data_IF_841774857402
#
_entry.id   IF_841774857402
#
_cell.length_a   1.000
_cell.length_b   1.000
_cell.length_c   1.000
_cell.angle_alpha   90.00
_cell.angle_beta   90.00
_cell.angle_gamma   90.00
#
_symmetry.space_group_name_H-M   'P 1'
#
loop_
_entity.id
_entity.type
_entity.pdbx_description
1 polymer ?
#
# COMPACT_ATOMS: atom_id res chain seq x y z
N UNK A 1 -10.84 25.76 -23.99
CA UNK A 1 -10.50 24.83 -22.68
C UNK A 1 -8.93 24.28 -22.07
N UNK A 2 -8.31 25.26 -21.20
CA UNK A 2 -6.99 25.35 -20.84
C UNK A 2 -7.07 23.64 -20.17
N UNK A 3 -6.08 22.60 -20.45
CA UNK A 3 -6.25 21.63 -19.41
C UNK A 3 -4.67 21.47 -19.33
N UNK A 4 -4.19 20.96 -18.01
CA UNK A 4 -2.71 21.05 -17.74
C UNK A 4 -1.67 20.29 -18.40
N UNK A 5 -2.08 19.23 -19.26
CA UNK A 5 -1.86 18.05 -20.39
C UNK A 5 -1.33 19.11 -21.50
N UNK A 6 -2.78 19.81 -22.21
CA UNK A 6 -2.19 20.92 -23.08
C UNK A 6 -1.21 22.27 -22.96
N UNK A 7 -1.38 22.58 -21.80
CA UNK A 7 -0.23 23.23 -20.95
C UNK A 7 1.47 22.74 -21.34
N UNK A 8 1.53 21.47 -20.94
CA UNK A 8 2.59 20.70 -21.33
C UNK A 8 2.76 20.61 -22.54
N UNK A 9 1.97 20.03 -23.84
CA UNK A 9 2.11 19.79 -24.60
C UNK A 9 2.40 20.83 -25.34
N UNK A 10 1.92 22.81 -25.05
CA UNK A 10 2.25 23.63 -26.06
C UNK A 10 3.21 24.16 -25.42
N UNK A 11 3.97 24.10 -24.50
CA UNK A 11 5.63 24.04 -23.97
C UNK A 11 6.27 23.11 -24.44
N UNK A 12 5.84 22.22 -24.74
CA UNK A 12 6.61 20.57 -25.50
C UNK A 12 6.84 20.72 -27.05
N UNK A 13 5.84 21.79 -27.74
CA UNK A 13 5.82 22.04 -29.17
C UNK A 13 6.83 23.16 -29.33
N UNK A 14 6.45 24.33 -28.49
CA UNK A 14 7.32 25.60 -28.55
C UNK A 14 8.84 25.09 -28.26
N UNK A 15 9.16 24.37 -27.68
CA UNK A 15 10.75 23.85 -27.31
C UNK A 15 11.26 22.80 -28.72
N UNK A 16 10.27 22.41 -29.30
CA UNK A 16 10.77 21.62 -30.02
C UNK A 16 10.74 22.28 -31.91
N UNK A 17 9.82 23.67 -31.80
CA UNK A 17 10.12 24.26 -32.80
C UNK A 17 11.66 25.31 -32.66
N UNK A 18 11.58 25.92 -31.45
CA UNK A 18 12.75 26.12 -31.65
C UNK A 18 14.32 25.52 -31.41
N UNK A 19 13.56 24.34 -30.99
CA UNK A 19 15.04 23.26 -31.64
C UNK A 19 15.36 22.72 -33.01
N UNK A 20 14.73 23.51 -33.99
CA UNK A 20 14.42 23.45 -35.43
C UNK A 20 13.86 22.14 -35.92
N UNK A 21 13.14 21.87 -34.96
CA UNK A 21 11.96 20.29 -35.41
C UNK A 21 12.56 19.21 -35.76
N UNK A 22 13.85 18.61 -35.05
CA UNK A 22 14.62 17.42 -36.09
C UNK A 22 14.04 16.53 -35.36
N UNK A 23 13.84 15.54 -36.76
CA UNK A 23 13.09 14.19 -36.93
C UNK A 23 13.46 13.66 -35.53
N UNK A 24 12.67 12.42 -35.09
CA UNK A 24 12.23 11.58 -34.35
C UNK A 24 13.42 10.43 -33.89
N UNK A 25 13.72 10.53 -35.53
CA UNK A 25 15.03 9.51 -35.79
C UNK A 25 16.04 10.17 -35.57
N UNK A 26 16.72 11.34 -35.71
CA UNK A 26 17.58 12.20 -35.02
C UNK A 26 17.68 12.51 -33.66
N UNK A 27 16.94 12.66 -33.00
CA UNK A 27 16.87 12.48 -31.62
C UNK A 27 17.02 11.21 -30.67
N UNK A 28 16.23 10.03 -31.64
CA UNK A 28 16.86 8.87 -31.07
C UNK A 28 18.36 8.40 -31.42
N UNK A 29 19.00 8.91 -32.49
CA UNK A 29 20.54 8.42 -32.50
C UNK A 29 21.21 9.55 -31.26
N UNK A 30 20.80 10.96 -31.40
CA UNK A 30 21.21 12.07 -30.65
C UNK A 30 21.46 11.59 -29.11
N UNK A 31 20.38 10.32 -28.79
CA UNK A 31 19.93 9.94 -27.06
C UNK A 31 21.10 8.16 -27.31
N UNK A 32 21.96 7.56 -27.91
CA UNK A 32 22.76 6.81 -27.87
C UNK A 32 21.69 5.52 -27.68
N UNK A 33 20.65 5.19 -27.83
CA UNK A 33 20.01 4.40 -27.68
C UNK A 33 18.96 4.13 -26.23
N UNK A 34 19.10 5.59 -25.65
CA UNK A 34 18.32 5.66 -24.75
C UNK A 34 16.90 6.06 -24.80
N UNK A 35 16.48 6.03 -25.68
CA UNK A 35 14.91 6.31 -26.40
C UNK A 35 14.72 6.03 -27.94
N UNK A 36 13.50 5.33 -28.26
CA UNK A 36 13.69 4.46 -29.72
C UNK A 36 12.97 5.75 -30.13
N UNK A 37 13.29 5.62 -31.94
CA UNK A 37 12.13 7.18 -32.46
C UNK A 37 10.42 7.04 -32.12
N UNK A 38 10.00 5.54 -31.81
CA UNK A 38 8.44 5.78 -31.93
C UNK A 38 8.34 6.13 -30.06
N UNK A 39 9.26 6.29 -29.13
CA UNK A 39 9.30 6.78 -28.13
C UNK A 39 9.19 7.77 -27.55
N UNK A 40 9.79 8.67 -28.77
CA UNK A 40 10.16 10.44 -29.49
C UNK A 40 8.53 10.45 -29.54
N UNK A 41 7.88 10.22 -30.52
CA UNK A 41 6.82 10.55 -31.76
C UNK A 41 6.01 10.56 -30.39
N UNK A 42 5.66 9.78 -29.64
CA UNK A 42 5.14 9.67 -28.37
C UNK A 42 5.22 10.64 -27.40
N UNK A 43 6.40 11.14 -27.09
CA UNK A 43 6.58 12.13 -26.24
C UNK A 43 6.06 13.42 -26.76
N UNK A 44 6.57 13.60 -28.39
CA UNK A 44 6.25 15.06 -28.57
C UNK A 44 4.92 15.21 -29.06
N UNK A 45 3.88 14.27 -29.74
CA UNK A 45 2.43 14.56 -29.62
C UNK A 45 1.60 14.75 -27.78
N UNK A 46 2.15 14.17 -27.11
CA UNK A 46 1.59 14.82 -25.68
C UNK A 46 0.19 14.01 -25.41
N UNK A 47 -0.06 12.95 -26.83
CA UNK A 47 -1.16 12.78 -26.37
C UNK A 47 -2.00 11.75 -24.81
N UNK A 48 -1.02 11.50 -24.72
CA UNK A 48 -0.93 10.96 -22.96
C UNK A 48 0.02 11.31 -22.28
N UNK A 49 -0.02 11.50 -20.93
CA UNK A 49 1.01 11.92 -20.13
C UNK A 49 2.48 10.77 -20.24
N UNK A 50 3.57 10.97 -20.77
CA UNK A 50 4.84 10.16 -20.91
C UNK A 50 4.90 10.79 -19.69
N UNK A 51 6.33 9.28 -19.62
CA UNK A 51 6.86 8.89 -17.97
C UNK A 51 7.60 10.65 -17.98
N UNK A 52 8.10 10.75 -16.45
CA UNK A 52 9.19 11.79 -16.43
C UNK A 52 10.50 11.60 -17.11
N UNK A 53 10.85 10.38 -16.96
CA UNK A 53 12.10 10.20 -17.43
C UNK A 53 12.46 10.05 -19.11
N UNK A 54 11.37 9.71 -19.69
CA UNK A 54 11.44 10.05 -21.63
C UNK A 54 11.08 11.35 -21.73
N UNK A 55 10.27 11.93 -20.96
CA UNK A 55 9.96 13.49 -21.25
C UNK A 55 11.47 14.16 -20.79
N UNK A 56 11.91 14.13 -19.91
CA UNK A 56 13.31 14.33 -19.47
C UNK A 56 14.69 14.65 -20.50
N UNK A 57 14.49 13.20 -21.00
CA UNK A 57 15.02 12.91 -22.19
C UNK A 57 14.98 13.80 -23.48
N UNK A 58 14.07 14.08 -23.59
CA UNK A 58 12.85 14.73 -24.84
C UNK A 58 13.64 15.94 -24.77
N UNK A 59 12.99 16.37 -23.82
CA UNK A 59 13.00 17.91 -23.34
C UNK A 59 14.91 18.24 -23.74
N UNK A 60 15.95 17.53 -22.46
CA UNK A 60 17.34 17.81 -22.88
C UNK A 60 17.86 17.45 -24.43
N UNK A 61 17.49 16.67 -25.15
CA UNK A 61 17.91 16.37 -26.32
C UNK A 61 17.31 17.76 -27.42
N UNK A 62 16.18 18.58 -26.95
CA UNK A 62 15.85 19.67 -27.79
C UNK A 62 16.29 20.82 -27.40
N UNK A 63 17.58 20.54 -26.29
CA UNK A 63 18.73 21.73 -25.65
C UNK A 63 17.42 22.74 -24.75
N UNK A 64 16.67 21.92 -24.43
CA UNK A 64 15.63 22.54 -22.75
C UNK A 64 16.40 22.30 -21.58
N UNK A 65 17.66 22.12 -21.39
CA UNK A 65 18.22 21.32 -20.01
C UNK A 65 18.59 22.57 -19.10
N UNK A 66 17.99 24.16 -19.87
CA UNK A 66 17.86 24.94 -18.57
C UNK A 66 16.32 24.88 -18.07
N UNK A 67 15.51 24.25 -18.94
CA UNK A 67 13.94 24.88 -18.48
C UNK A 67 13.31 23.62 -17.95
N UNK A 68 13.88 22.96 -17.58
CA UNK A 68 13.90 21.14 -17.10
C UNK A 68 13.15 21.30 -15.79
N UNK A 69 12.80 22.17 -14.45
CA UNK A 69 12.06 22.48 -13.63
C UNK A 69 10.74 22.89 -14.26
N UNK A 70 10.43 24.29 -15.12
CA UNK A 70 9.43 24.33 -15.81
C UNK A 70 8.86 22.93 -16.34
N UNK A 71 9.35 22.07 -17.16
CA UNK A 71 8.78 21.08 -18.02
C UNK A 71 8.47 20.33 -16.48
N UNK A 72 8.96 20.21 -15.42
CA UNK A 72 8.60 18.95 -14.48
C UNK A 72 7.64 19.61 -13.70
N UNK A 73 6.99 20.96 -13.32
CA UNK A 73 5.85 21.57 -12.66
C UNK A 73 4.62 21.53 -13.65
N UNK A 74 5.02 21.76 -15.03
CA UNK A 74 3.90 21.42 -16.08
C UNK A 74 3.45 19.81 -15.93
N UNK A 75 4.57 18.78 -16.08
CA UNK A 75 4.05 17.63 -16.02
C UNK A 75 3.78 16.98 -14.72
N UNK A 76 3.70 17.39 -13.17
CA UNK A 76 3.15 17.17 -11.86
C UNK A 76 2.01 17.73 -12.16
N UNK A 77 1.86 18.84 -12.65
CA UNK A 77 0.34 19.35 -12.66
C UNK A 77 -0.47 18.57 -13.75
N UNK A 78 -0.32 18.24 -14.97
CA UNK A 78 -1.10 17.37 -16.07
C UNK A 78 -0.81 15.82 -15.09
N UNK A 79 -0.31 15.81 -14.51
CA UNK A 79 -0.40 14.42 -13.58
C UNK A 79 -1.44 14.46 -12.68
N UNK A 80 -1.25 15.33 -11.53
CA UNK A 80 -2.29 15.58 -10.77
C UNK A 80 -3.99 16.29 -11.33
N UNK A 81 -4.26 16.31 -12.13
CA UNK A 81 -5.10 16.94 -13.21
C UNK A 81 -5.62 15.20 -13.40
N UNK A 82 -5.26 14.49 -14.61
CA UNK A 82 -5.31 13.30 -14.35
C UNK A 82 -5.51 12.68 -13.54
N UNK A 83 -5.39 12.86 -12.44
CA UNK A 83 -5.52 11.80 -10.68
C UNK A 83 -6.70 12.61 -10.26
N UNK A 84 -6.71 13.32 -11.12
CA UNK A 84 -8.43 14.43 -9.63
C UNK A 84 -9.39 15.30 -10.91
N UNK A 85 -9.89 14.61 -11.83
CA UNK A 85 -11.26 15.50 -12.56
C UNK A 85 -11.48 14.50 -12.36
N UNK A 86 -12.67 15.28 -11.60
CA UNK A 86 -14.20 14.91 -11.17
C UNK A 86 -15.41 14.83 -12.80
N UNK A 87 -15.84 13.93 -12.75
CA UNK A 87 -16.57 13.65 -13.91
C UNK A 87 -17.80 14.85 -13.80
N UNK A 88 -17.59 15.70 -14.85
CA UNK A 88 -18.79 16.58 -14.85
C UNK A 88 -20.63 16.10 -14.69
N UNK A 89 -20.75 16.74 -14.03
CA UNK A 89 -22.47 16.66 -13.34
C UNK A 89 -23.47 17.22 -14.68
N UNK A 90 -23.98 16.32 -15.45
CA UNK A 90 -24.73 16.26 -16.30
C UNK A 90 -25.03 15.58 -17.93
N UNK A 91 -24.16 14.57 -18.05
CA UNK A 91 -24.79 13.91 -19.44
C UNK A 91 -24.77 12.67 -19.17
N UNK A 92 -26.11 11.82 -19.18
CA UNK A 92 -26.38 10.77 -18.95
C UNK A 92 -25.85 9.72 -20.35
N UNK A 93 -24.52 8.92 -19.96
CA UNK A 93 -23.49 8.39 -21.35
C UNK A 93 -24.30 6.68 -20.96
N UNK A 94 -25.21 6.38 -21.74
CA UNK A 94 -25.38 5.00 -21.71
C UNK A 94 -23.66 4.36 -22.04
N UNK A 95 -23.88 3.10 -21.32
CA UNK A 95 -22.83 1.74 -21.41
C UNK A 95 -21.80 2.23 -23.11
N UNK A 96 -20.55 1.86 -22.45
CA UNK A 96 -19.33 1.59 -23.30
C UNK A 96 -17.88 2.33 -23.32
N UNK A 97 -17.50 2.38 -21.58
CA UNK A 97 -16.18 2.82 -21.49
C UNK A 97 -15.80 2.57 -19.72
N UNK A 98 -14.93 1.54 -19.89
CA UNK A 98 -14.40 1.31 -18.40
C UNK A 98 -15.44 1.11 -17.16
N UNK A 99 -15.69 -0.16 -17.27
CA UNK A 99 -16.54 -0.80 -16.02
C UNK A 99 -15.65 -0.43 -14.66
N UNK A 100 -14.62 0.59 -14.17
CA UNK A 100 -14.57 0.58 -13.21
C UNK A 100 -15.62 1.05 -11.88
N UNK A 101 -15.78 0.29 -10.90
CA UNK A 101 -16.41 -0.11 -9.66
C UNK A 101 -15.80 -0.29 -8.81
N UNK A 102 -15.15 0.71 -7.39
CA UNK A 102 -14.33 0.77 -6.98
C UNK A 102 -14.98 -0.52 -5.53
N UNK A 103 -16.47 -0.51 -5.95
CA UNK A 103 -16.98 -1.23 -4.50
C UNK A 103 -17.03 -2.48 -5.54
N UNK A 104 -16.95 -2.22 -6.16
CA UNK A 104 -17.12 -4.20 -7.08
C UNK A 104 -15.88 -4.86 -6.91
N UNK A 105 -15.75 -5.81 -6.26
CA UNK A 105 -14.67 -6.50 -6.17
C UNK A 105 -14.23 -7.47 -7.44
N UNK A 106 -14.60 -7.59 -8.32
CA UNK A 106 -14.41 -8.43 -9.61
C UNK A 106 -13.53 -6.68 -10.37
N UNK A 107 -14.24 -5.43 -10.07
CA UNK A 107 -13.45 -4.52 -10.64
C UNK A 107 -12.05 -4.08 -10.56
N UNK A 108 -11.85 -4.44 -9.17
CA UNK A 108 -11.19 -4.28 -8.74
C UNK A 108 -9.93 -4.75 -8.78
N UNK A 109 -9.99 -6.05 -8.42
CA UNK A 109 -9.47 -7.57 -9.01
C UNK A 109 -8.82 -6.71 -10.57
N UNK A 110 -9.93 -6.95 -11.77
CA UNK A 110 -8.83 -6.60 -12.98
C UNK A 110 -8.21 -5.33 -12.86
N UNK A 111 -8.32 -4.46 -12.08
CA UNK A 111 -7.47 -3.43 -12.02
C UNK A 111 -6.24 -3.43 -11.22
N UNK A 112 -6.40 -4.24 -10.81
CA UNK A 112 -4.90 -4.63 -9.48
C UNK A 112 -4.07 -5.40 -10.83
N UNK A 113 -4.65 -6.33 -11.58
CA UNK A 113 -3.73 -6.58 -12.47
C UNK A 113 -3.11 -6.12 -13.91
N UNK A 114 -3.64 -4.61 -14.09
CA UNK A 114 -3.64 -3.73 -14.74
C UNK A 114 -2.27 -2.62 -14.35
N UNK A 115 -2.92 -1.96 -13.01
CA UNK A 115 -2.19 -0.69 -12.31
C UNK A 115 -2.06 -0.99 -10.91
N UNK A 116 -1.38 -1.77 -10.37
CA UNK A 116 -1.15 -2.05 -8.87
C UNK A 116 -0.93 -1.15 -7.97
N UNK A 117 -0.02 -0.68 -8.60
CA UNK A 117 1.28 0.43 -7.73
C UNK A 117 -0.25 1.42 -7.01
N UNK A 118 -1.26 2.08 -7.83
CA UNK A 118 -1.83 3.52 -7.91
C UNK A 118 -2.99 3.07 -6.53
N UNK A 119 -3.32 1.68 -7.35
CA UNK A 119 -4.80 1.23 -6.31
C UNK A 119 -4.06 0.25 -5.05
N UNK A 120 -3.25 -0.29 -5.05
CA UNK A 120 -2.81 -0.78 -3.96
C UNK A 120 -2.37 0.52 -3.02
N UNK A 121 -2.24 1.70 -3.06
CA UNK A 121 -1.97 3.27 -2.39
C UNK A 121 -3.79 3.19 -1.80
N UNK A 122 -4.48 3.21 -2.80
CA UNK A 122 -5.99 3.38 -2.25
C UNK A 122 -6.19 2.64 -1.04
N UNK A 123 -6.02 1.35 -1.62
CA UNK A 123 -6.13 0.11 -0.98
C UNK A 123 -5.97 0.22 0.95
N UNK A 124 -4.63 0.65 0.76
CA UNK A 124 -3.55 1.05 2.28
C UNK A 124 -4.45 1.90 3.13
N UNK A 125 -5.49 3.35 2.10
CA UNK A 125 -5.45 4.22 2.08
C UNK A 125 -6.56 3.70 2.87
N UNK A 126 -7.60 2.46 2.81
CA UNK A 126 -9.14 2.05 3.03
C UNK A 126 -9.21 1.69 4.11
N UNK A 127 -7.55 0.57 3.99
CA UNK A 127 -7.33 -0.36 5.29
C UNK A 127 -7.02 0.83 6.56
N UNK A 128 -6.54 1.68 6.25
CA UNK A 128 -5.83 2.55 7.14
C UNK A 128 -7.06 3.48 7.83
N UNK A 129 -7.97 3.82 7.27
CA UNK A 129 -9.52 4.34 7.70
C UNK A 129 -10.10 3.10 7.99
N UNK A 130 -10.77 1.92 8.39
CA UNK A 130 -11.63 1.28 8.26
C UNK A 130 -10.75 0.27 9.62
N UNK A 131 -9.80 -0.12 9.77
CA UNK A 131 -9.68 -1.73 10.30
C UNK A 131 -9.30 -0.75 11.58
N UNK A 132 -8.40 -0.25 12.29
CA UNK A 132 -8.37 0.49 13.48
C UNK A 132 -9.96 0.83 14.07
N UNK A 133 -10.90 0.77 13.40
CA UNK A 133 -12.26 1.46 14.06
C UNK A 133 -13.07 -0.42 14.15
N UNK A 134 -12.30 -0.54 13.31
CA UNK A 134 -12.93 -1.94 13.25
C UNK A 134 -12.73 -3.17 14.26
N UNK A 135 -11.22 -2.68 14.64
CA UNK A 135 -10.98 -3.62 16.09
C UNK A 135 -10.75 -2.85 17.74
N UNK A 136 -11.41 -2.10 17.45
CA UNK A 136 -12.34 -1.35 18.51
C UNK A 136 -13.39 -1.68 18.84
N UNK A 137 -14.49 -1.71 18.20
CA UNK A 137 -15.75 -2.46 17.42
C UNK A 137 -15.61 -3.95 17.73
N UNK A 138 -14.77 -4.53 17.17
CA UNK A 138 -14.21 -6.02 17.43
C UNK A 138 -13.78 -6.40 18.75
N UNK A 139 -12.91 -5.85 19.74
CA UNK A 139 -13.15 -5.67 20.99
C UNK A 139 -14.79 -5.75 22.07
N UNK A 140 -15.42 -4.76 21.72
CA UNK A 140 -16.46 -4.74 21.87
C UNK A 140 -17.70 -5.86 21.79
N UNK A 141 -17.68 -6.37 20.63
CA UNK A 141 -19.01 -7.06 20.26
C UNK A 141 -18.25 -8.45 19.97
N UNK A 142 -17.07 -8.62 19.95
CA UNK A 142 -16.95 -10.42 19.69
C UNK A 142 -17.05 -10.81 20.45
N UNK A 143 -17.28 -12.27 20.09
CA UNK A 143 -18.00 -13.76 21.31
C UNK A 143 -16.67 -13.86 21.61
N UNK A 144 -16.96 -14.56 22.52
CA UNK A 144 -15.45 -15.39 23.00
C UNK A 144 -14.55 -16.72 22.11
N UNK A 145 -15.49 -17.06 21.81
CA UNK A 145 -14.97 -17.85 20.88
C UNK A 145 -14.31 -17.60 19.43
N UNK A 146 -15.07 -16.59 18.99
CA UNK A 146 -14.66 -15.60 17.72
C UNK A 146 -12.72 -14.80 18.16
N UNK A 147 -12.98 -14.34 19.32
CA UNK A 147 -11.77 -13.79 20.21
C UNK A 147 -10.45 -15.11 20.57
N UNK A 148 -11.17 -16.20 21.23
CA UNK A 148 -10.37 -17.64 21.16
C UNK A 148 -9.18 -17.41 19.82
N UNK A 149 -9.91 -17.47 18.62
CA UNK A 149 -9.82 -17.59 17.26
C UNK A 149 -9.09 -16.95 16.28
N UNK A 150 -9.12 -15.50 16.65
CA UNK A 150 -8.33 -14.45 16.88
C UNK A 150 -6.64 -14.78 17.54
N UNK A 151 -6.63 -15.20 18.88
CA UNK A 151 -5.64 -15.21 19.26
C UNK A 151 -4.77 -16.29 18.74
N UNK A 152 -5.91 -17.58 18.23
CA UNK A 152 -4.67 -18.37 17.45
C UNK A 152 -4.78 -18.28 16.17
N UNK A 153 -5.00 -17.51 15.92
CA UNK A 153 -4.75 -16.68 14.34
C UNK A 153 -3.19 -16.24 14.53
N UNK A 154 -3.40 -14.92 15.35
CA UNK A 154 -2.23 -14.26 16.05
C UNK A 154 -0.91 -15.06 16.42
N UNK A 155 -1.12 -16.40 16.90
CA UNK A 155 -0.04 -17.13 16.83
C UNK A 155 0.09 -17.99 15.64
N UNK A 156 -0.51 -18.29 14.83
CA UNK A 156 -0.02 -19.10 14.07
C UNK A 156 0.52 -18.69 12.94
N UNK A 157 0.08 -16.78 12.54
CA UNK A 157 1.26 -15.76 11.92
C UNK A 157 2.59 -15.75 12.33
N UNK A 158 2.57 -15.84 13.72
CA UNK A 158 3.95 -15.85 14.51
C UNK A 158 4.86 -16.36 14.00
N UNK A 159 4.18 -18.22 14.06
CA UNK A 159 4.84 -19.48 13.70
C UNK A 159 5.45 -19.05 12.14
N UNK A 160 4.44 -18.91 11.38
CA UNK A 160 4.73 -19.16 9.64
C UNK A 160 5.37 -18.67 9.84
N UNK A 161 5.21 -17.04 10.56
CA UNK A 161 6.13 -15.81 9.67
C UNK A 161 7.86 -16.02 10.07
N UNK A 162 8.04 -16.51 11.59
CA UNK A 162 9.24 -16.46 12.35
C UNK A 162 10.05 -18.44 11.32
N UNK A 163 9.36 -19.25 10.72
CA UNK A 163 9.75 -20.18 9.93
C UNK A 163 11.09 -19.74 9.49
N UNK A 164 11.55 -20.55 8.99
CA UNK A 164 13.08 -20.42 8.15
C UNK A 164 12.30 -20.71 6.70
N UNK A 165 11.24 -21.73 6.29
CA UNK A 165 11.22 -22.13 5.19
C UNK A 165 10.27 -20.98 4.54
N UNK A 166 9.59 -20.21 5.42
CA UNK A 166 9.61 -18.71 4.55
C UNK A 166 9.97 -18.15 3.87
N UNK A 167 11.56 -18.52 4.50
CA UNK A 167 12.45 -17.34 3.33
C UNK A 167 12.81 -18.63 2.21
N UNK A 168 12.67 -19.43 2.31
CA UNK A 168 12.69 -20.14 1.60
C UNK A 168 12.70 -19.91 -0.11
N UNK A 169 13.12 -20.20 -1.29
CA UNK A 169 13.21 -19.61 -2.64
C UNK A 169 12.41 -20.76 -3.58
N UNK A 170 12.17 -22.14 -2.87
CA UNK A 170 11.41 -22.82 -3.98
C UNK A 170 9.75 -23.21 -3.40
N UNK A 171 9.65 -23.87 -4.16
CA UNK A 171 7.68 -24.74 -4.43
C UNK A 171 7.41 -24.49 -2.80
N UNK A 172 8.42 -25.00 -1.67
CA UNK A 172 8.27 -25.57 -0.02
C UNK A 172 7.97 -24.10 0.26
N UNK A 173 8.56 -22.68 0.16
CA UNK A 173 8.34 -21.90 0.82
C UNK A 173 7.27 -20.51 -0.11
N UNK A 174 7.31 -20.95 -1.15
CA UNK A 174 5.91 -20.25 -1.57
C UNK A 174 4.49 -20.78 -1.45
N UNK A 175 4.39 -22.45 -0.72
CA UNK A 175 3.41 -23.30 -0.45
C UNK A 175 3.35 -22.55 1.38
N UNK A 176 4.36 -22.09 2.32
CA UNK A 176 3.92 -21.32 3.41
C UNK A 176 3.89 -20.28 3.26
N UNK A 177 4.16 -19.21 2.30
CA UNK A 177 3.74 -17.94 2.33
C UNK A 177 2.29 -17.89 2.38
N UNK A 178 1.61 -18.88 0.54
CA UNK A 178 0.48 -19.01 0.71
C UNK A 178 -0.20 -19.44 2.19
N UNK A 179 0.16 -20.04 2.89
CA UNK A 179 -0.33 -20.24 4.17
C UNK A 179 -0.50 -19.41 4.91
N UNK A 180 0.75 -18.47 5.47
CA UNK A 180 0.92 -17.46 6.18
C UNK A 180 -0.26 -16.26 5.98
N UNK A 181 -0.13 -16.04 4.22
CA UNK A 181 -1.35 -14.88 3.50
C UNK A 181 -3.06 -15.65 4.25
N UNK A 182 -3.12 -16.85 4.17
CA UNK A 182 -4.36 -17.21 3.92
C UNK A 182 -4.62 -16.47 5.64
N UNK A 183 -3.99 -17.30 6.76
CA UNK A 183 -4.03 -16.98 8.09
C UNK A 183 -4.36 -15.20 8.01
N UNK A 184 -3.46 -14.24 7.35
CA UNK A 184 -3.62 -13.04 7.68
C UNK A 184 -4.27 -12.57 7.12
N UNK A 185 -4.89 -13.01 6.21
CA UNK A 185 -6.30 -12.50 5.35
C UNK A 185 -7.69 -13.38 6.68
N UNK A 186 -7.75 -14.14 6.77
CA UNK A 186 -8.91 -14.45 7.85
C UNK A 186 -8.54 -13.80 9.38
N UNK A 187 -7.57 -13.91 10.14
CA UNK A 187 -7.05 -12.66 10.75
C UNK A 187 -7.70 -10.83 10.62
N UNK A 188 -7.61 -10.47 9.44
CA UNK A 188 -8.49 -9.16 9.40
C UNK A 188 -9.52 -9.65 9.36
N UNK A 189 -10.06 -10.33 8.62
CA UNK A 189 -11.65 -10.31 7.72
C UNK A 189 -12.38 -11.11 9.38
N UNK A 190 -12.01 -11.80 10.49
CA UNK A 190 -12.45 -12.00 11.09
C UNK A 190 -12.66 -10.97 11.99
N UNK A 191 -11.80 -9.90 12.28
CA UNK A 191 -12.03 -8.45 12.94
C UNK A 191 -12.97 -7.59 11.82
N UNK A 192 -13.37 -7.17 11.08
CA UNK A 192 -14.32 -6.64 10.24
C UNK A 192 -15.63 -7.18 10.11
N UNK A 193 -15.55 -8.45 10.26
CA UNK A 193 -17.29 -9.51 10.54
C UNK A 193 -17.28 -9.23 11.84
N UNK A 194 -16.62 -9.23 12.50
CA UNK A 194 -16.83 -9.54 14.16
C UNK A 194 -16.75 -7.99 15.15
N UNK A 195 -16.86 -7.29 14.26
CA UNK A 195 -17.07 -5.63 14.07
C UNK A 195 -18.57 -4.83 14.32
N UNK A 196 -19.21 -5.91 13.56
CA UNK A 196 -21.22 -5.56 13.91
C UNK A 196 -21.52 -4.57 13.39
N UNK A 197 -20.09 -4.20 12.30
CA UNK A 197 -20.94 -2.92 11.21
C UNK A 197 -20.44 -3.70 9.51
N UNK A 198 -21.63 -3.77 9.12
CA UNK A 198 -22.16 -3.86 7.64
C UNK A 198 -20.99 -3.43 6.85
N UNK A 199 -20.71 -2.20 6.51
CA UNK A 199 -20.29 -1.28 5.93
C UNK A 199 -18.40 -1.87 5.99
N UNK A 200 -18.05 -2.12 7.01
CA UNK A 200 -16.88 -2.45 7.29
C UNK A 200 -16.83 -4.09 7.01
N UNK A 201 -17.73 -4.63 7.01
CA UNK A 201 -17.55 -6.04 6.80
C UNK A 201 -18.08 -6.70 4.88
N UNK A 202 -18.52 -5.60 5.00
CA UNK A 202 -18.30 -5.18 2.93
C UNK A 202 -17.21 -4.74 2.41
N UNK A 203 -16.42 -4.29 3.43
CA UNK A 203 -14.93 -3.96 2.53
C UNK A 203 -13.75 -5.21 3.29
N UNK A 204 -14.41 -6.44 3.39
CA UNK A 204 -14.12 -7.38 3.58
C UNK A 204 -12.89 -8.01 2.46
N UNK A 205 -13.49 -8.12 1.46
CA UNK A 205 -12.68 -7.92 -0.40
C UNK A 205 -11.87 -7.28 -0.75
N UNK A 206 -12.03 -6.27 -0.16
CA UNK A 206 -10.71 -4.84 -0.51
C UNK A 206 -9.81 -5.37 0.45
N UNK A 207 -10.27 -5.22 1.49
CA UNK A 207 -9.00 -5.74 2.61
C UNK A 207 -8.09 -7.02 1.99
N UNK A 208 -8.80 -8.36 1.69
CA UNK A 208 -8.43 -9.51 0.86
C UNK A 208 -7.22 -9.12 -0.04
N UNK A 209 -7.90 -8.54 -1.11
CA UNK A 209 -6.63 -8.24 -2.56
C UNK A 209 -5.50 -7.68 -1.68
N UNK A 210 -5.65 -7.00 -0.99
CA UNK A 210 -4.84 -5.68 -0.41
C UNK A 210 -3.77 -6.20 0.18
N UNK A 211 -3.58 -7.33 1.19
CA UNK A 211 -3.27 -8.23 1.86
C UNK A 211 -2.35 -9.32 0.55
N UNK A 212 -3.68 -9.92 0.02
CA UNK A 212 -3.03 -10.96 -1.25
C UNK A 212 -1.92 -10.06 -2.07
N UNK A 213 -2.08 -8.89 -2.90
CA UNK A 213 -1.06 -8.09 -3.19
C UNK A 213 0.92 -8.50 -3.03
N UNK A 214 0.27 -8.43 -1.59
CA UNK A 214 2.09 -7.93 -0.42
C UNK A 214 2.54 -9.34 -0.87
N UNK A 215 2.01 -10.18 -0.52
CA UNK A 215 2.79 -11.75 -0.67
C UNK A 215 3.23 -12.00 -2.23
N UNK A 216 2.04 -11.64 -3.15
CA UNK A 216 2.79 -12.78 -4.09
C UNK A 216 3.14 -11.77 -4.79
N UNK A 217 3.02 -10.28 -5.07
CA UNK A 217 3.78 -9.87 -5.89
C UNK A 217 5.03 -9.07 -5.43
N UNK A 218 4.49 -8.45 -4.26
CA UNK A 218 5.94 -7.44 -3.52
C UNK A 218 7.09 -8.48 -3.79
N UNK A 219 6.87 -9.67 -3.62
CA UNK A 219 8.46 -10.93 -3.97
C UNK A 219 8.90 -10.82 -5.04
N UNK A 220 8.46 -10.48 -6.03
CA UNK A 220 8.38 -10.69 -7.78
C UNK A 220 9.00 -9.35 -8.27
N UNK A 221 9.00 -8.39 -7.39
CA UNK A 221 9.61 -6.81 -7.57
C UNK A 221 8.56 -6.20 -8.50
N UNK A 222 7.18 -6.60 -8.45
CA UNK A 222 6.16 -5.84 -9.65
C UNK A 222 5.40 -4.63 -8.65
N UNK A 223 5.67 -4.09 -7.26
CA UNK A 223 4.21 -3.92 -6.81
C UNK A 223 5.52 -2.47 -5.57
N UNK A 224 6.55 -1.83 -6.07
CA UNK A 224 7.08 -0.72 -5.35
C UNK A 224 8.53 -0.70 -5.72
N UNK A 225 8.92 0.65 -5.10
CA UNK A 225 10.33 1.17 -5.39
C UNK A 225 11.41 0.25 -3.97
N UNK A 226 10.73 -1.08 -3.52
CA UNK A 226 11.35 -1.64 -2.78
C UNK A 226 10.54 -3.09 -2.76
N UNK A 227 11.50 -4.16 -2.92
CA UNK A 227 10.76 -5.25 -2.69
C UNK A 227 10.28 -5.46 -1.22
N UNK A 228 8.81 -6.40 -0.92
CA UNK A 228 8.54 -6.91 0.47
C UNK A 228 9.79 -7.66 1.25
N UNK A 229 10.17 -7.56 2.34
CA UNK A 229 11.35 -8.00 3.29
C UNK A 229 11.14 -9.57 3.16
N UNK A 230 11.57 -10.39 3.11
CA UNK A 230 12.20 -11.53 2.29
C UNK A 230 11.40 -12.37 3.51
N UNK A 231 11.02 -11.81 5.00
CA UNK A 231 9.78 -12.58 5.59
C UNK A 231 9.68 -11.27 6.65
N UNK A 232 8.09 -11.62 7.19
CA UNK A 232 7.37 -10.31 7.84
C UNK A 232 8.38 -9.92 9.22
N UNK A 233 8.51 -8.79 9.99
CA UNK A 233 9.64 -8.35 10.98
C UNK A 233 8.64 -8.93 12.07
N UNK A 234 9.88 -9.17 13.55
CA UNK A 234 9.47 -9.38 14.63
C UNK A 234 8.09 -8.72 15.39
N UNK A 235 8.37 -7.88 14.72
CA UNK A 235 7.70 -6.19 15.61
C UNK A 235 5.82 -6.83 15.11
N UNK A 236 6.18 -6.59 13.67
CA UNK A 236 4.91 -6.86 13.03
C UNK A 236 3.66 -8.11 13.15
N UNK A 237 4.65 -9.17 13.45
CA UNK A 237 4.55 -10.19 14.31
C UNK A 237 3.36 -9.96 15.85
N UNK A 238 4.18 -9.36 16.38
CA UNK A 238 4.14 -9.03 17.71
C UNK A 238 3.17 -8.02 18.27
N UNK A 239 3.00 -7.03 17.11
CA UNK A 239 1.89 -6.61 17.07
C UNK A 239 0.52 -7.10 17.16
N UNK A 240 0.51 -7.64 16.16
CA UNK A 240 -0.82 -9.15 15.75
C UNK A 240 -1.10 -9.63 17.16
N UNK A 241 0.15 -10.05 17.65
CA UNK A 241 -0.21 -11.09 19.01
C UNK A 241 -0.88 -9.72 20.03
N UNK A 242 -0.23 -8.99 20.24
CA UNK A 242 -0.78 -6.67 21.16
C UNK A 242 -2.42 -6.56 20.73
N UNK A 243 -2.55 -6.87 19.17
CA UNK A 243 -4.32 -6.56 19.14
C UNK A 243 -5.20 -7.97 19.36
N UNK A 244 -4.51 -8.82 19.01
CA UNK A 244 -5.31 -9.93 19.57
C UNK A 244 -5.46 -10.24 21.14
N UNK A 245 -4.84 -10.24 21.65
CA UNK A 245 -4.96 -9.75 23.30
C UNK A 245 -5.76 -8.57 23.75
N UNK A 246 -5.67 -7.40 22.89
CA UNK A 246 -6.79 -6.65 23.12
C UNK A 246 -8.01 -6.63 23.44
N UNK A 247 -8.30 -7.37 21.70
CA UNK A 247 -9.28 -7.90 21.93
C UNK A 247 -10.35 -8.74 22.63
N UNK A 248 -8.98 -9.89 22.88
CA UNK A 248 -9.64 -10.75 24.01
C UNK A 248 -9.56 -10.60 25.52
N UNK A 249 -9.46 -9.45 25.64
CA UNK A 249 -9.17 -8.39 27.01
C UNK A 249 -9.96 -7.18 27.04
N UNK A 250 -11.30 -7.23 25.31
CA UNK A 250 -12.18 -6.23 25.74
C UNK A 250 -11.38 -4.92 25.77
N UNK A 251 -10.38 -4.97 25.38
CA UNK A 251 -9.75 -2.96 25.71
C UNK A 251 -9.67 -2.82 24.16
N UNK A 252 -10.71 -2.04 24.05
CA UNK A 252 -11.25 -1.41 22.83
C UNK A 252 -10.07 -0.44 22.42
N UNK A 253 -9.77 0.70 23.26
CA UNK A 253 -8.99 1.47 22.61
C UNK A 253 -7.29 1.11 22.63
N UNK A 254 -6.97 -0.18 22.98
CA UNK A 254 -6.03 -0.65 23.01
C UNK A 254 -5.86 -1.33 21.12
N UNK A 255 -6.93 -1.92 21.39
CA UNK A 255 -7.14 -2.88 19.95
C UNK A 255 -6.63 -2.04 18.85
N UNK A 256 -7.44 -0.69 18.84
CA UNK A 256 -7.23 0.27 17.76
C UNK A 256 -5.95 1.02 17.36
N UNK A 257 -5.20 0.84 19.05
CA UNK A 257 -3.84 1.16 18.80
C UNK A 257 -2.52 0.46 18.00
N UNK A 258 -3.08 -0.90 18.82
CA UNK A 258 -2.38 -2.11 17.79
C UNK A 258 -2.35 -2.18 16.02
N UNK A 259 -3.54 -1.77 15.51
CA UNK A 259 -4.25 -1.98 14.36
C UNK A 259 -3.29 -0.84 13.59
N UNK A 260 -3.60 0.61 14.47
CA UNK A 260 -2.83 1.88 14.25
C UNK A 260 -1.38 1.21 13.46
N UNK A 261 -0.76 0.71 14.98
CA UNK A 261 0.26 0.52 14.86
C UNK A 261 1.04 -0.50 13.46
N UNK A 262 0.08 -1.38 13.18
CA UNK A 262 0.44 -2.48 11.83
C UNK A 262 0.32 -1.84 10.88
N UNK A 263 -0.40 -0.79 10.72
CA UNK A 263 -0.72 0.06 9.25
C UNK A 263 0.03 1.05 9.19
N UNK A 264 0.81 1.43 10.45
CA UNK A 264 1.84 2.41 10.79
C UNK A 264 3.26 1.68 9.93
N UNK A 265 3.43 0.26 10.48
CA UNK A 265 4.51 0.11 9.76
C UNK A 265 4.42 -0.08 8.45
N UNK A 266 3.31 -0.11 8.06
CA UNK A 266 3.56 -0.61 6.35
C UNK A 266 3.51 0.64 5.37
N UNK A 267 3.60 1.76 6.11
CA UNK A 267 3.40 3.35 5.61
C UNK A 267 4.86 3.49 5.38
N UNK A 268 5.74 3.43 5.35
CA UNK A 268 7.14 3.64 5.35
C UNK A 268 7.17 4.96 6.17
N UNK A 269 8.52 5.16 6.76
CA UNK A 269 8.75 5.95 7.78
C UNK A 269 8.91 5.74 9.08
N UNK A 270 9.52 7.02 9.87
CA UNK A 270 9.05 6.89 11.28
C UNK A 270 7.74 6.47 12.24
N UNK A 271 7.91 5.95 13.30
CA UNK A 271 6.75 5.22 13.61
C UNK A 271 5.73 7.07 14.11
N UNK A 272 4.83 7.10 13.75
CA UNK A 272 3.84 8.69 14.20
C UNK A 272 3.70 8.64 15.35
N UNK A 273 4.34 9.80 16.12
CA UNK A 273 3.98 10.48 17.25
C UNK A 273 2.63 9.87 18.02
N UNK A 274 1.56 10.47 17.37
CA UNK A 274 0.09 9.85 17.69
C UNK A 274 -0.01 8.00 18.04
N UNK A 275 0.64 7.44 17.16
CA UNK A 275 0.68 6.13 16.85
C UNK A 275 1.76 5.56 18.49
N UNK A 276 2.91 6.00 18.50
CA UNK A 276 3.41 5.83 19.43
C UNK A 276 3.04 6.21 20.92
N UNK A 277 2.40 7.23 21.14
CA UNK A 277 1.79 7.81 22.36
C UNK A 277 0.87 6.48 22.67
N UNK A 278 -0.40 6.43 21.75
CA UNK A 278 -1.63 5.49 21.87
C UNK A 278 -0.90 3.99 22.18
N UNK A 279 0.58 3.32 20.89
CA UNK A 279 0.51 1.92 21.59
C UNK A 279 1.15 2.32 22.67
N UNK A 280 2.35 3.00 23.82
CA UNK A 280 2.18 3.08 24.71
C UNK A 280 1.50 2.70 25.90
N UNK A 281 0.26 3.76 25.67
CA UNK A 281 -1.35 3.62 26.67
C UNK A 281 -1.49 1.94 26.16
N UNK A 282 -1.94 1.45 25.35
CA UNK A 282 -1.93 0.64 24.71
C UNK A 282 -1.67 -1.16 24.97
N UNK A 283 -0.48 -1.11 25.02
CA UNK A 283 0.45 -1.54 25.85
C UNK A 283 0.56 -2.25 27.60
N UNK A 284 0.58 -0.97 28.42
CA UNK A 284 0.26 -1.08 29.85
C UNK A 284 -1.21 -1.34 29.90
N UNK A 285 -2.31 -1.49 29.27
CA UNK A 285 -3.64 -1.64 29.75
C UNK A 285 -3.83 -3.37 29.35
N UNK A 286 -2.98 -3.71 28.75
CA UNK A 286 -2.98 -5.76 28.49
C UNK A 286 -2.53 -6.26 30.43
N UNK A 287 -3.17 -7.09 30.45
CA UNK A 287 -2.39 -8.05 31.27
C UNK A 287 -1.85 -9.05 31.51
N UNK A 288 -0.76 -9.06 31.46
CA UNK A 288 0.49 -10.03 30.99
C UNK A 288 -0.01 -11.38 31.73
N UNK A 289 -0.70 -12.13 32.36
CA UNK A 289 -1.32 -13.23 32.41
C UNK A 289 -2.19 -13.76 32.02
N UNK A 290 -2.78 -12.89 30.85
CA UNK A 290 -3.94 -13.09 29.64
C UNK A 290 -3.66 -13.21 28.42
N UNK A 291 -1.79 -12.67 28.58
CA UNK A 291 -0.96 -12.58 26.87
C UNK A 291 -0.65 -14.15 26.74
N UNK A 292 -1.45 -14.80 26.41
CA UNK A 292 -1.14 -16.04 25.84
C UNK A 292 -0.99 -17.61 26.99
N UNK A 293 -0.09 -18.44 26.30
CA UNK A 293 0.23 -19.27 27.26
C UNK A 293 1.26 -19.43 28.45
N UNK A 294 2.16 -18.42 28.33
CA UNK A 294 3.28 -18.59 29.21
C UNK A 294 4.16 -16.99 29.24
N UNK A 295 4.66 -16.99 30.77
CA UNK A 295 5.15 -15.73 31.14
C UNK A 295 6.42 -15.38 30.07
N UNK A 296 7.06 -16.03 28.98
CA UNK A 296 8.08 -15.93 28.23
C UNK A 296 8.15 -14.87 27.28
N UNK A 297 6.63 -15.39 26.26
CA UNK A 297 5.67 -14.33 25.48
C UNK A 297 5.43 -13.32 25.78
N UNK A 298 5.44 -12.80 27.12
CA UNK A 298 5.29 -11.38 27.32
C UNK A 298 6.46 -10.87 27.34
N UNK A 299 7.48 -11.08 27.98
CA UNK A 299 8.94 -10.58 28.27
C UNK A 299 9.06 -10.62 26.84
N UNK A 300 9.03 -11.22 25.51
CA UNK A 300 9.67 -10.57 24.29
C UNK A 300 8.62 -9.68 23.82
N UNK A 301 7.61 -10.25 23.84
CA UNK A 301 6.84 -9.27 23.29
C UNK A 301 6.87 -7.57 24.09
N UNK A 302 7.16 -7.02 25.40
CA UNK A 302 7.21 -6.23 26.00
C UNK A 302 8.59 -5.48 25.20
N UNK A 303 9.59 -6.29 25.39
CA UNK A 303 11.07 -5.87 24.94
C UNK A 303 11.10 -5.61 23.82
N UNK A 304 10.16 -6.05 22.63
CA UNK A 304 10.37 -5.30 21.44
C UNK A 304 9.34 -4.24 21.62
N UNK A 305 8.19 -4.11 22.20
CA UNK A 305 7.24 -3.10 21.80
C UNK A 305 8.02 -1.79 22.36
N UNK A 306 8.67 -1.88 23.50
CA UNK A 306 9.60 -1.02 24.41
C UNK A 306 10.86 -0.47 23.32
N UNK A 307 11.36 -1.39 22.15
CA UNK A 307 11.97 -1.24 21.92
C UNK A 307 11.98 -0.31 20.22
N UNK A 308 10.60 -0.46 20.03
CA UNK A 308 9.74 0.05 18.47
C UNK A 308 9.57 1.63 19.61
N UNK A 309 8.80 1.70 20.85
CA UNK A 309 8.91 3.02 21.17
C UNK A 309 9.50 3.71 21.84
N UNK A 310 10.99 3.35 21.97
CA UNK A 310 12.35 4.04 22.54
C UNK A 310 13.00 4.70 21.43
N UNK A 311 12.95 3.81 20.08
CA UNK A 311 13.80 4.01 18.98
C UNK A 311 12.90 4.62 17.86
N UNK A 312 11.92 5.12 17.89
CA UNK A 312 11.12 5.24 17.13
C UNK A 312 11.31 5.04 16.04
N UNK A 313 11.52 4.07 15.49
CA UNK A 313 12.64 3.53 14.04
C UNK A 313 11.87 1.73 14.24
N UNK A 314 11.31 1.66 12.70
CA UNK A 314 10.99 0.23 12.62
C UNK A 314 11.51 -0.80 12.34
N UNK A 315 12.26 -1.89 13.63
CA UNK A 315 13.21 -2.44 13.79
C UNK A 315 13.43 -3.45 12.52
N UNK A 316 14.39 -4.02 11.86
CA UNK A 316 15.04 -4.59 10.32
C UNK A 316 14.48 -4.52 9.81
N UNK A 317 14.20 -2.53 9.39
CA UNK A 317 13.64 -2.22 8.07
C UNK A 317 14.99 -0.97 7.44
#
# INVERSE_FOLDING_TARGET
>A
MNGPLRRLRDALENLYLDAGAPSTRKLSSMSGGAISHTSVGQVLRCDHLPTWRTMWLVVRLLGGGDDLEHFKELWNSAKNASEFEPAAPGESVSDGADDWNVFDIGSVRRRLALKPHPLMRLLTDVRSAIEPVAAFLAAEHLTEADADKLSGLARQLQQLGRDELFRADDESGADWRERYRAVDVEFHVTILRGCRNDFFSGCTGHVTEALDYRIRHDRLGTGGNKPFPDAPTSIALWLHRGLAAAIQQRRCSAAEAFSRAILAEIREGPLPESVAQALRGAYQCLDPALFGPGRADWSSFEAEIVHLLDSEVWPGR
#
